data_IF_541691663835
#
_entry.id   IF_541691663835
#
_cell.length_a   1.000
_cell.length_b   1.000
_cell.length_c   1.000
_cell.angle_alpha   90.00
_cell.angle_beta   90.00
_cell.angle_gamma   90.00
#
_symmetry.space_group_name_H-M   'P 1'
#
loop_
_entity.id
_entity.type
_entity.pdbx_description
1 polymer ?
#
# COMPACT_ATOMS: atom_id res chain seq x y z
N UNK A 1 -3.52 11.86 19.08
CA UNK A 1 -4.60 10.84 17.97
C UNK A 1 -3.70 9.28 17.78
N UNK A 2 -4.74 8.63 17.16
CA UNK A 2 -3.99 6.92 17.67
C UNK A 2 -3.09 7.04 16.26
N UNK A 3 -2.50 6.42 15.83
CA UNK A 3 -1.81 5.96 14.55
C UNK A 3 -2.63 5.17 13.63
N UNK A 4 -3.33 4.59 14.06
CA UNK A 4 -4.56 4.31 13.02
C UNK A 4 -5.13 5.64 12.15
N UNK A 5 -6.19 6.71 13.40
CA UNK A 5 -6.36 7.87 13.04
C UNK A 5 -5.54 8.62 11.71
N UNK A 6 -3.95 8.92 12.22
CA UNK A 6 -3.12 9.54 11.24
C UNK A 6 -3.04 8.70 10.10
N UNK A 7 -2.79 7.47 9.96
CA UNK A 7 -2.75 6.79 9.07
C UNK A 7 -4.24 6.74 8.12
N UNK A 8 -5.14 7.24 8.33
CA UNK A 8 -6.77 7.50 7.97
C UNK A 8 -6.59 8.84 7.43
N UNK A 9 -6.29 9.66 8.16
CA UNK A 9 -6.58 11.28 7.77
C UNK A 9 -5.16 11.41 6.46
N UNK A 10 -4.26 10.48 6.72
CA UNK A 10 -2.97 10.78 5.88
C UNK A 10 -3.65 10.29 4.07
N UNK A 11 -4.51 8.74 4.30
CA UNK A 11 -5.39 8.31 3.07
C UNK A 11 -6.28 9.85 2.62
N UNK A 12 -7.41 10.45 3.57
CA UNK A 12 -8.12 11.25 2.85
C UNK A 12 -7.25 12.59 2.45
N UNK A 13 -6.51 12.43 2.71
CA UNK A 13 -5.63 13.99 2.72
C UNK A 13 -4.81 13.77 1.14
N UNK A 14 -4.52 12.78 0.68
CA UNK A 14 -3.83 11.73 -0.41
C UNK A 14 -5.34 12.01 -1.44
N UNK A 15 -6.59 11.75 -1.20
CA UNK A 15 -7.25 12.05 -2.01
C UNK A 15 -7.78 13.03 -2.34
N UNK A 16 -8.17 13.90 -1.33
CA UNK A 16 -8.58 15.31 -1.16
C UNK A 16 -7.51 16.00 -2.48
N UNK A 17 -5.90 16.15 -1.86
CA UNK A 17 -5.29 16.82 -3.24
C UNK A 17 -4.88 16.48 -4.51
N UNK A 18 -5.25 14.96 -4.94
CA UNK A 18 -5.56 14.74 -6.23
C UNK A 18 -7.24 15.15 -7.13
N UNK A 19 -8.33 15.34 -5.80
CA UNK A 19 -9.43 15.93 -6.27
C UNK A 19 -9.08 18.01 -6.59
N UNK A 20 -7.99 18.31 -5.98
CA UNK A 20 -7.99 19.96 -5.75
C UNK A 20 -7.25 19.89 -6.93
N UNK A 21 -6.22 18.81 -7.55
CA UNK A 21 -5.55 18.84 -8.76
C UNK A 21 -6.16 18.81 -9.77
N UNK A 22 -7.24 18.06 -10.07
CA UNK A 22 -8.04 17.73 -10.76
C UNK A 22 -8.78 19.11 -11.42
N UNK A 23 -9.74 19.92 -10.16
CA UNK A 23 -10.38 21.16 -10.14
C UNK A 23 -9.50 22.16 -10.62
N UNK A 24 -8.39 22.44 -9.90
CA UNK A 24 -7.02 23.50 -10.69
C UNK A 24 -7.42 23.34 -11.87
N UNK A 25 -6.79 22.10 -12.47
CA UNK A 25 -6.49 21.94 -13.84
C UNK A 25 -8.01 22.40 -14.75
N UNK A 26 -9.54 22.22 -14.46
CA UNK A 26 -10.64 22.42 -14.95
C UNK A 26 -10.56 24.12 -14.94
N UNK A 27 -10.31 24.88 -13.95
CA UNK A 27 -10.81 26.02 -13.94
C UNK A 27 -9.01 26.83 -13.95
N UNK A 28 -8.15 26.18 -14.79
CA UNK A 28 -6.56 26.92 -15.11
C UNK A 28 -7.29 27.61 -16.59
N UNK A 29 -7.86 27.51 -17.25
CA UNK A 29 -8.34 28.36 -18.42
C UNK A 29 -10.11 28.92 -18.30
N UNK A 30 -10.12 30.53 -18.98
CA UNK A 30 -11.52 30.30 -19.18
C UNK A 30 -11.68 31.12 -20.60
N UNK A 31 -12.60 30.87 -21.31
CA UNK A 31 -12.85 32.21 -22.78
C UNK A 31 -12.79 33.26 -22.08
N UNK A 32 -12.39 34.39 -22.99
CA UNK A 32 -12.10 36.08 -22.81
C UNK A 32 -13.87 36.41 -22.45
N UNK A 33 -13.67 37.17 -21.17
CA UNK A 33 -14.94 37.33 -20.74
C UNK A 33 -15.71 36.55 -19.97
N UNK A 34 -15.05 35.24 -19.78
CA UNK A 34 -15.77 34.46 -18.89
C UNK A 34 -14.91 34.55 -17.06
N UNK A 35 -15.33 33.81 -16.06
CA UNK A 35 -15.15 33.74 -15.17
C UNK A 35 -15.07 31.61 -15.09
N UNK A 36 -14.03 31.52 -13.89
CA UNK A 36 -13.87 30.12 -14.15
C UNK A 36 -15.04 29.83 -12.86
N UNK A 37 -15.31 28.42 -12.82
CA UNK A 37 -16.49 28.31 -12.12
C UNK A 37 -16.06 28.04 -10.76
N UNK A 38 -14.65 28.10 -10.56
CA UNK A 38 -14.11 27.89 -8.95
C UNK A 38 -12.70 29.22 -8.96
N UNK A 39 -12.62 29.54 -7.48
CA UNK A 39 -11.37 30.94 -7.88
C UNK A 39 -10.38 29.91 -7.44
N UNK A 40 -9.08 29.86 -8.86
CA UNK A 40 -8.30 29.29 -8.59
C UNK A 40 -7.43 29.26 -7.41
N UNK A 41 -7.15 30.74 -6.68
CA UNK A 41 -6.62 30.80 -5.84
C UNK A 41 -6.81 30.61 -3.98
N UNK A 42 -8.04 29.91 -4.41
CA UNK A 42 -8.69 29.59 -3.07
C UNK A 42 -8.11 27.65 -2.95
N UNK A 43 -8.52 27.44 -4.04
CA UNK A 43 -8.14 26.08 -4.87
C UNK A 43 -6.49 25.79 -4.12
N UNK A 44 -6.19 26.90 -4.88
CA UNK A 44 -4.13 26.67 -4.48
C UNK A 44 -3.69 26.70 -3.09
N UNK A 45 -4.75 27.46 -2.05
CA UNK A 45 -4.15 27.71 -0.70
C UNK A 45 -5.15 26.29 0.08
N UNK A 46 -5.80 26.09 -0.86
CA UNK A 46 -6.85 24.62 0.51
C UNK A 46 -5.78 23.39 0.04
N UNK A 47 -5.13 23.58 -1.50
CA UNK A 47 -4.03 22.28 -1.58
C UNK A 47 -2.75 22.48 -0.99
N UNK A 48 -2.45 23.63 -0.64
CA UNK A 48 -0.87 24.26 -0.02
C UNK A 48 -1.13 23.84 1.79
N UNK A 49 -2.27 23.91 1.82
CA UNK A 49 -2.70 23.73 3.65
C UNK A 49 -2.70 22.31 3.66
N UNK A 50 -3.46 20.90 2.71
CA UNK A 50 -4.15 19.72 2.90
C UNK A 50 -1.84 19.24 2.72
N UNK A 51 -1.23 19.58 1.99
CA UNK A 51 0.62 19.33 1.62
C UNK A 51 0.99 19.50 3.22
N UNK A 52 0.82 20.61 3.77
CA UNK A 52 1.80 21.15 4.76
C UNK A 52 0.73 20.06 5.76
N UNK A 53 -0.40 19.88 6.07
CA UNK A 53 -0.70 18.63 6.66
C UNK A 53 -0.50 17.44 6.94
N UNK A 54 -0.34 17.15 5.35
CA UNK A 54 0.48 15.27 4.78
C UNK A 54 1.41 15.63 5.02
N UNK A 55 2.55 16.70 4.84
CA UNK A 55 4.01 16.45 5.26
C UNK A 55 4.46 16.32 6.66
N UNK A 56 3.23 17.00 7.51
CA UNK A 56 3.33 17.11 9.12
C UNK A 56 3.26 15.73 9.57
N UNK A 57 1.74 15.19 9.00
CA UNK A 57 1.20 13.78 9.17
C UNK A 57 2.51 12.19 8.99
N UNK A 58 3.37 12.94 7.96
CA UNK A 58 3.53 11.79 7.32
C UNK A 58 5.47 11.78 8.02
N UNK A 59 6.16 12.90 8.36
CA UNK A 59 6.88 12.70 10.03
C UNK A 59 6.48 12.12 11.04
N UNK A 60 5.15 13.08 11.48
CA UNK A 60 5.01 12.13 12.82
C UNK A 60 4.82 10.46 12.85
N UNK A 61 3.95 10.03 11.77
CA UNK A 61 3.95 8.58 11.85
C UNK A 61 5.22 7.95 11.43
N UNK A 62 6.29 8.21 10.49
CA UNK A 62 7.43 7.85 10.40
C UNK A 62 8.60 7.66 11.94
N UNK A 63 7.90 8.45 12.93
CA UNK A 63 8.70 8.85 13.68
C UNK A 63 8.10 7.40 15.05
N UNK A 64 6.50 7.36 14.67
CA UNK A 64 6.13 6.79 15.41
C UNK A 64 6.61 4.99 15.40
N UNK A 65 6.56 4.64 13.96
CA UNK A 65 6.72 3.67 13.60
C UNK A 65 7.76 3.16 14.10
N UNK A 66 8.83 4.45 14.10
CA UNK A 66 10.67 4.09 14.11
C UNK A 66 10.50 3.32 15.83
N UNK A 67 9.83 4.46 16.66
CA UNK A 67 9.81 4.38 18.25
C UNK A 67 9.25 3.30 18.66
N UNK A 68 8.45 2.69 18.02
CA UNK A 68 6.77 2.08 19.14
C UNK A 68 7.60 0.63 18.78
N UNK A 69 7.64 -0.20 19.69
CA UNK A 69 8.02 -1.65 19.60
C UNK A 69 6.95 -2.38 19.93
N UNK A 70 6.95 -3.51 19.18
CA UNK A 70 5.37 -4.52 19.71
C UNK A 70 6.41 -5.67 19.23
N UNK A 71 6.49 -6.69 19.97
CA UNK A 71 6.89 -8.37 20.27
C UNK A 71 8.48 -8.13 20.58
N UNK A 72 8.63 -6.68 20.59
CA UNK A 72 10.44 -7.06 20.42
C UNK A 72 11.03 -6.56 18.97
N UNK A 73 10.19 -6.18 18.38
CA UNK A 73 10.50 -5.23 17.07
C UNK A 73 9.68 -4.12 16.90
N UNK A 74 10.52 -3.18 16.04
CA UNK A 74 10.02 -1.85 15.45
C UNK A 74 8.66 -1.84 14.69
N UNK A 75 7.45 -1.35 14.42
CA UNK A 75 6.59 -1.50 13.51
C UNK A 75 7.15 -1.26 12.17
N UNK A 76 8.23 -0.37 12.04
CA UNK A 76 8.25 0.24 10.81
C UNK A 76 9.20 -1.85 10.28
N UNK A 77 9.95 -2.14 11.47
CA UNK A 77 10.29 -4.35 10.49
C UNK A 77 9.26 -4.96 10.77
N UNK A 78 8.32 -4.44 11.63
CA UNK A 78 6.93 -6.02 11.20
C UNK A 78 6.24 -5.21 9.70
N UNK A 79 6.35 -4.10 9.56
CA UNK A 79 6.22 -3.75 8.12
C UNK A 79 7.25 -3.99 7.05
N UNK A 80 7.98 -4.18 7.22
CA UNK A 80 9.19 -5.15 6.20
C UNK A 80 9.18 -6.12 6.15
N UNK A 81 9.11 -7.29 7.05
CA UNK A 81 8.60 -8.84 6.91
C UNK A 81 7.38 -8.60 6.69
N UNK A 82 6.57 -7.79 7.05
CA UNK A 82 5.19 -8.52 5.42
C UNK A 82 5.35 -7.74 4.58
N UNK A 83 5.89 -7.15 4.39
CA UNK A 83 6.10 -6.89 2.86
C UNK A 83 6.85 -7.26 2.05
N UNK A 84 7.83 -8.00 2.21
CA UNK A 84 8.75 -9.05 2.35
C UNK A 84 7.79 -10.72 1.97
N UNK A 85 7.43 -10.75 3.10
CA UNK A 85 6.66 -11.96 3.06
C UNK A 85 5.50 -12.15 2.19
N UNK A 86 4.74 -10.97 1.56
CA UNK A 86 3.90 -10.67 0.60
C UNK A 86 4.86 -11.05 -0.82
N UNK A 87 5.45 -10.51 -1.39
CA UNK A 87 6.77 -10.65 -2.30
C UNK A 87 7.00 -12.40 -2.30
N UNK A 88 7.81 -12.80 -1.26
CA UNK A 88 7.88 -14.14 -1.52
C UNK A 88 6.19 -15.12 -1.45
N UNK A 89 5.03 -15.04 -0.78
CA UNK A 89 3.80 -15.69 -1.46
C UNK A 89 3.87 -15.42 -2.64
N UNK A 90 3.77 -13.93 -3.53
CA UNK A 90 3.62 -13.70 -4.73
C UNK A 90 4.41 -14.79 -5.77
N UNK A 91 5.62 -14.89 -5.60
CA UNK A 91 6.52 -15.52 -6.35
C UNK A 91 6.01 -17.29 -6.28
N UNK A 92 5.81 -17.59 -5.18
CA UNK A 92 5.50 -18.86 -5.06
C UNK A 92 4.10 -19.22 -5.51
N UNK A 93 3.27 -18.40 -5.40
CA UNK A 93 1.92 -18.42 -6.11
C UNK A 93 2.45 -18.16 -7.58
N UNK A 94 2.81 -17.52 -8.42
CA UNK A 94 3.08 -17.87 -10.27
C UNK A 94 3.97 -19.11 -9.88
N UNK A 95 5.26 -18.96 -9.24
CA UNK A 95 5.47 -21.15 -9.76
C UNK A 95 4.67 -21.94 -9.90
N UNK A 96 3.93 -21.70 -8.75
CA UNK A 96 2.88 -22.71 -8.30
C UNK A 96 1.87 -22.67 -9.44
N UNK A 97 1.29 -21.94 -10.15
CA UNK A 97 0.43 -21.74 -11.60
C UNK A 97 1.18 -22.13 -12.78
N UNK A 98 1.93 -21.99 -12.53
CA UNK A 98 2.98 -21.65 -14.09
C UNK A 98 3.42 -23.83 -14.32
N UNK A 99 3.74 -23.96 -13.35
CA UNK A 99 3.88 -25.63 -12.80
C UNK A 99 3.12 -26.54 -12.70
N UNK A 100 2.04 -25.96 -12.70
CA UNK A 100 -0.13 -26.54 -11.97
C UNK A 100 -0.28 -26.17 -13.89
N UNK A 101 0.04 -25.20 -14.20
CA UNK A 101 -0.62 -25.18 -15.96
C UNK A 101 0.04 -25.62 -16.71
N UNK A 102 0.70 -26.72 -16.55
CA UNK A 102 1.25 -27.98 -17.81
C UNK A 102 -0.04 -28.61 -18.41
N UNK A 103 -1.05 -28.02 -19.31
CA UNK A 103 -1.85 -28.48 -19.66
C UNK A 103 -1.12 -27.53 -21.27
N UNK A 104 -0.36 -27.28 -21.72
CA UNK A 104 0.10 -26.80 -22.75
C UNK A 104 0.86 -27.66 -23.61
N UNK A 105 -0.31 -29.12 -24.60
CA UNK A 105 -0.01 -29.41 -25.88
C UNK A 105 0.72 -28.36 -26.72
N UNK A 106 2.08 -28.02 -27.11
CA UNK A 106 2.41 -27.08 -27.91
C UNK A 106 2.08 -28.29 -29.23
N UNK A 107 1.12 -26.98 -30.00
CA UNK A 107 0.34 -27.82 -31.59
C UNK A 107 1.48 -27.94 -32.39
N UNK A 108 1.80 -29.82 -32.67
CA UNK A 108 2.44 -30.38 -33.48
C UNK A 108 3.96 -30.57 -33.51
N UNK A 109 4.48 -30.80 -31.70
CA UNK A 109 4.92 -31.60 -31.04
C UNK A 109 5.00 -32.18 -29.90
N UNK A 110 5.25 -33.46 -30.41
CA UNK A 110 5.18 -34.47 -29.19
C UNK A 110 6.17 -34.56 -28.10
N UNK A 111 6.27 -33.10 -27.77
CA UNK A 111 7.11 -32.70 -26.18
C UNK A 111 6.61 -32.90 -24.91
N UNK A 112 6.38 -33.47 -24.19
CA UNK A 112 6.00 -33.44 -23.18
C UNK A 112 6.54 -32.13 -22.23
N UNK A 113 5.75 -31.41 -21.18
CA UNK A 113 6.69 -30.10 -20.28
C UNK A 113 6.15 -31.08 -19.20
N UNK A 114 7.22 -30.88 -18.43
CA UNK A 114 6.86 -32.07 -17.10
C UNK A 114 7.57 -30.43 -16.02
N UNK A 115 6.77 -30.63 -15.09
CA UNK A 115 7.69 -29.42 -13.74
C UNK A 115 8.44 -29.87 -13.35
N UNK A 116 9.00 -28.79 -12.96
CA UNK A 116 10.78 -29.05 -12.20
C UNK A 116 11.28 -28.86 -10.94
N UNK A 117 9.52 -28.91 -10.30
CA UNK A 117 9.03 -28.42 -9.09
C UNK A 117 8.08 -29.50 -8.39
N UNK A 118 8.02 -29.79 -7.26
CA UNK A 118 6.95 -30.53 -6.50
C UNK A 118 5.94 -29.30 -6.60
N UNK A 119 4.70 -29.10 -7.12
CA UNK A 119 3.74 -28.41 -7.15
C UNK A 119 2.96 -28.47 -5.64
N UNK A 120 2.97 -30.22 -5.43
CA UNK A 120 2.04 -29.78 -4.10
C UNK A 120 2.71 -29.06 -2.91
N UNK A 121 4.28 -28.88 -2.85
CA UNK A 121 4.84 -28.63 -1.69
C UNK A 121 5.17 -27.08 -1.68
N UNK A 122 5.58 -26.63 -2.78
CA UNK A 122 5.38 -24.99 -3.39
C UNK A 122 3.80 -24.27 -2.94
N UNK A 123 2.52 -24.92 -2.87
CA UNK A 123 1.60 -24.82 -2.53
C UNK A 123 1.15 -24.44 -1.19
N UNK A 124 2.20 -25.94 -0.10
CA UNK A 124 1.89 -26.01 1.03
C UNK A 124 2.82 -24.81 1.40
N UNK A 125 3.84 -24.10 1.23
CA UNK A 125 4.65 -22.93 1.25
C UNK A 125 4.05 -21.73 1.36
N UNK A 126 3.70 -21.78 -0.08
CA UNK A 126 2.27 -20.49 -0.13
C UNK A 126 1.63 -20.56 1.16
N UNK A 127 0.78 -21.53 1.58
CA UNK A 127 -0.12 -21.72 2.28
C UNK A 127 0.59 -20.92 3.63
N UNK A 128 1.29 -21.43 3.66
CA UNK A 128 2.25 -21.33 5.16
C UNK A 128 2.52 -19.49 5.25
N UNK A 129 3.29 -19.10 4.04
CA UNK A 129 3.62 -17.77 4.44
C UNK A 129 2.30 -16.53 4.08
N UNK A 130 0.87 -17.28 3.73
CA UNK A 130 -0.08 -16.40 3.43
C UNK A 130 -0.54 -16.53 4.89
N UNK A 131 -0.73 -17.54 5.69
CA UNK A 131 -0.44 -17.33 7.38
C UNK A 131 0.33 -16.38 7.99
N UNK A 132 1.40 -16.39 7.42
CA UNK A 132 1.84 -15.24 8.39
C UNK A 132 1.98 -13.99 8.30
N UNK A 133 2.08 -13.36 6.87
CA UNK A 133 1.37 -12.24 6.23
C UNK A 133 -0.06 -11.96 6.87
N UNK A 134 -0.98 -12.78 6.96
CA UNK A 134 -1.96 -12.36 7.51
C UNK A 134 -2.09 -12.11 9.17
N UNK A 135 -1.07 -12.80 9.63
CA UNK A 135 -0.41 -12.17 11.20
C UNK A 135 -0.20 -10.90 11.57
N UNK A 136 1.07 -11.11 10.88
CA UNK A 136 1.82 -10.16 10.62
C UNK A 136 0.89 -8.61 10.44
N UNK A 137 0.17 -9.01 9.26
CA UNK A 137 -0.96 -7.74 9.48
C UNK A 137 -2.45 -7.52 10.34
N UNK A 138 -2.56 -8.46 11.07
CA UNK A 138 -3.21 -8.40 11.99
C UNK A 138 -2.91 -7.58 13.53
N UNK A 139 -1.48 -8.31 13.72
CA UNK A 139 -0.49 -7.52 14.71
C UNK A 139 -0.15 -6.21 14.32
N UNK A 140 0.02 -5.60 12.90
CA UNK A 140 0.02 -3.87 12.52
C UNK A 140 -1.06 -3.37 12.71
N UNK A 141 -2.20 -4.11 12.40
CA UNK A 141 -3.80 -2.93 12.67
C UNK A 141 -4.16 -2.94 14.60
N UNK A 142 -3.40 -3.84 14.99
CA UNK A 142 -3.53 -3.85 16.66
C UNK A 142 -2.68 -2.59 17.02
N UNK A 143 -1.59 -2.48 16.45
CA UNK A 143 -0.67 -1.94 17.03
C UNK A 143 -1.09 -0.11 16.40
N UNK A 144 -1.81 -0.08 15.36
CA UNK A 144 -2.27 1.03 14.98
C UNK A 144 -3.23 1.60 15.54
N UNK A 145 -4.39 1.03 16.10
CA UNK A 145 -5.26 0.96 17.08
C UNK A 145 -4.61 1.51 18.58
N UNK A 146 -3.68 0.95 19.07
CA UNK A 146 -3.14 0.63 20.65
C UNK A 146 -1.89 1.87 20.64
N UNK A 147 -1.51 2.28 19.55
CA UNK A 147 -0.13 3.34 19.85
C UNK A 147 -0.76 4.84 19.52
N UNK A 148 -0.73 5.53 20.82
CA UNK A 148 -0.44 6.82 20.31
C UNK A 148 0.22 7.60 19.66
N UNK A 149 0.68 8.41 18.19
CA UNK A 149 1.35 9.07 17.42
C UNK A 149 1.90 10.56 18.42
N UNK A 150 3.49 10.05 17.83
CA UNK A 150 4.43 11.14 18.71
C UNK A 150 4.07 11.97 17.71
N UNK A 151 3.41 13.48 18.21
CA UNK A 151 3.17 14.65 17.29
C UNK A 151 4.92 15.45 17.62
N UNK A 152 5.25 15.75 16.47
CA UNK A 152 6.50 16.61 16.61
C UNK A 152 6.27 18.29 16.81
#
# INVERSE_FOLDING_TARGET
MKLAEALQERADLNYKISDLELRLTQNSLVQEGEAPNENPEELLKALDQCVTRLQKLIADINLTNCKTIVEGRSITEIIAEKDSAALRLSAYRTLASSAGSINFRARGSEIKLIPTVNVKDIQKEADYIAKQVRLLDNLLQSANWTTELIES
#
